data_IF_059661244733
#
_entry.id   IF_059661244733
#
_cell.length_a   1.000
_cell.length_b   1.000
_cell.length_c   1.000
_cell.angle_alpha   90.00
_cell.angle_beta   90.00
_cell.angle_gamma   90.00
#
_symmetry.space_group_name_H-M   'P 1'
#
loop_
_entity.id
_entity.type
_entity.pdbx_description
1 polymer ?
#
# COMPACT_ATOMS: atom_id res chain seq x y z
N UNK A 1 0.44 0.00 -24.86
CA UNK A 1 0.13 0.64 -24.53
C UNK A 1 -0.51 -0.49 -23.13
N UNK A 2 -0.33 -1.13 -21.77
CA UNK A 2 -1.69 -1.22 -21.40
C UNK A 2 -1.49 -1.11 -19.85
N UNK A 3 -2.10 -1.27 -19.02
CA UNK A 3 -2.28 -0.96 -17.65
C UNK A 3 -2.27 -2.51 -16.70
N UNK A 4 -1.07 -1.87 -15.69
CA UNK A 4 -0.39 -3.41 -14.91
C UNK A 4 -0.48 -2.94 -13.63
N UNK A 5 -0.68 -3.61 -12.76
CA UNK A 5 -0.91 -3.57 -11.46
C UNK A 5 -0.16 -4.60 -11.21
N UNK A 6 1.44 -4.48 -10.10
CA UNK A 6 2.05 -5.04 -9.65
C UNK A 6 2.08 -5.28 -8.03
N UNK A 7 1.87 -6.11 -7.56
CA UNK A 7 1.97 -6.57 -5.80
C UNK A 7 3.41 -6.95 -5.87
N UNK A 8 3.81 -6.32 -4.56
CA UNK A 8 5.30 -6.74 -3.76
C UNK A 8 4.80 -7.41 -2.32
N UNK A 9 4.87 -8.51 -2.46
CA UNK A 9 4.78 -9.11 -0.47
C UNK A 9 6.02 -8.37 0.03
N UNK A 10 6.21 -8.57 1.80
CA UNK A 10 7.07 -8.46 2.98
C UNK A 10 8.21 -8.76 1.89
N UNK A 11 8.51 -9.87 1.41
CA UNK A 11 9.94 -10.32 1.55
C UNK A 11 10.54 -9.73 -0.19
N UNK A 12 10.03 -9.35 -0.62
CA UNK A 12 10.31 -8.84 -1.30
C UNK A 12 10.59 -7.48 -1.59
N UNK A 13 10.30 -6.81 -0.16
CA UNK A 13 10.28 -5.07 0.07
C UNK A 13 11.26 -5.48 1.57
N UNK A 14 11.74 -6.13 1.75
CA UNK A 14 12.31 -6.30 2.82
C UNK A 14 13.29 -5.47 3.55
N UNK A 15 14.12 -5.16 2.52
CA UNK A 15 15.43 -3.99 2.89
C UNK A 15 15.37 -2.95 1.76
N UNK A 16 16.12 -1.93 2.40
CA UNK A 16 16.09 -0.69 1.29
C UNK A 16 17.05 -1.37 -0.27
N UNK A 17 17.50 -2.04 -0.18
CA UNK A 17 18.25 -2.71 -1.23
C UNK A 17 17.19 -3.51 -2.07
N UNK A 18 16.56 -4.39 -1.46
CA UNK A 18 15.08 -4.67 -2.00
C UNK A 18 14.52 -3.66 -2.80
N UNK A 19 13.92 -2.54 -1.65
CA UNK A 19 13.28 -1.64 -2.51
C UNK A 19 13.71 -1.24 -3.80
N UNK A 20 15.04 -0.79 -3.75
CA UNK A 20 15.42 0.01 -4.96
C UNK A 20 15.68 -1.09 -6.21
N UNK A 21 15.95 -2.78 -5.65
CA UNK A 21 15.29 -3.22 -7.00
C UNK A 21 13.86 -3.81 -7.45
N UNK A 22 13.22 -3.30 -6.46
CA UNK A 22 11.67 -3.33 -6.88
C UNK A 22 11.61 -2.29 -7.53
N UNK A 23 12.36 -1.24 -7.39
CA UNK A 23 11.75 0.50 -8.07
C UNK A 23 12.32 -0.01 -9.38
N UNK A 24 13.92 -0.67 -9.66
CA UNK A 24 14.22 -0.83 -10.72
C UNK A 24 13.13 -2.12 -11.90
N UNK A 25 12.65 -2.76 -11.46
CA UNK A 25 11.57 -3.81 -12.00
C UNK A 25 10.73 -2.94 -12.62
N UNK A 26 10.27 -1.94 -11.60
CA UNK A 26 8.95 -1.22 -12.35
C UNK A 26 9.62 -0.31 -13.41
N UNK A 27 10.17 0.48 -13.37
CA UNK A 27 11.53 1.54 -14.29
C UNK A 27 11.04 0.59 -15.68
N UNK A 28 11.45 -0.12 -15.96
CA UNK A 28 11.65 -1.52 -16.75
C UNK A 28 10.36 -1.63 -17.53
N UNK A 29 8.91 -1.73 -17.02
CA UNK A 29 7.57 -1.89 -17.58
C UNK A 29 7.35 -0.36 -17.96
N UNK A 30 7.56 0.86 -17.31
CA UNK A 30 7.28 2.14 -17.66
C UNK A 30 7.97 2.60 -18.89
N UNK A 31 9.61 2.05 -18.88
CA UNK A 31 10.29 2.47 -20.26
C UNK A 31 9.57 1.66 -21.22
N UNK A 32 9.24 0.49 -21.26
CA UNK A 32 8.20 0.12 -22.51
C UNK A 32 6.76 0.50 -22.68
N UNK A 33 6.71 1.59 -22.20
CA UNK A 33 5.30 2.38 -22.78
C UNK A 33 3.89 1.93 -21.84
N UNK A 34 4.32 1.30 -20.94
CA UNK A 34 3.54 0.87 -19.70
C UNK A 34 2.93 2.02 -18.69
N UNK A 35 1.41 1.80 -18.18
CA UNK A 35 1.17 2.44 -17.12
C UNK A 35 1.42 1.23 -16.21
N UNK A 36 1.78 1.81 -15.04
CA UNK A 36 2.44 1.15 -13.53
C UNK A 36 1.61 1.28 -12.29
N UNK A 37 0.61 -0.04 -11.94
CA UNK A 37 0.21 0.30 -10.37
C UNK A 37 1.12 -0.73 -9.51
N UNK A 38 1.60 0.07 -8.37
CA UNK A 38 2.68 -0.77 -7.55
C UNK A 38 1.99 -0.69 -6.44
N UNK A 39 1.32 -2.04 -5.49
CA UNK A 39 1.12 -2.44 -4.38
C UNK A 39 2.02 -3.09 -3.57
N UNK A 40 2.51 -2.65 -2.56
CA UNK A 40 3.20 -3.23 -1.92
C UNK A 40 3.13 -3.33 -0.27
N UNK A 41 2.84 -4.36 0.50
CA UNK A 41 2.58 -4.69 1.60
C UNK A 41 3.83 -4.04 2.55
N UNK A 42 3.54 -4.38 3.93
CA UNK A 42 4.73 -3.40 4.93
C UNK A 42 5.47 -4.49 4.83
N UNK A 43 7.23 -3.69 5.00
CA UNK A 43 8.37 -4.52 5.06
C UNK A 43 8.21 -5.53 6.02
N UNK A 44 9.23 -7.38 5.60
CA UNK A 44 9.35 -8.39 6.03
C UNK A 44 9.21 -8.17 7.51
N UNK A 45 8.34 -8.80 8.49
CA UNK A 45 8.14 -8.40 10.16
C UNK A 45 7.74 -7.44 10.60
N UNK A 46 7.18 -6.40 10.28
CA UNK A 46 6.98 -4.91 10.44
C UNK A 46 5.31 -4.96 10.92
N UNK A 47 5.15 -5.87 10.18
CA UNK A 47 3.42 -5.69 10.60
C UNK A 47 3.14 -6.37 12.24
N UNK A 48 3.98 -7.61 11.82
CA UNK A 48 3.99 -8.78 12.90
C UNK A 48 4.60 -7.55 15.08
N UNK A 49 5.76 -7.06 14.08
CA UNK A 49 6.63 -6.06 15.20
C UNK A 49 5.12 -4.86 15.83
N UNK A 50 4.47 -4.44 15.18
CA UNK A 50 3.37 -3.20 15.53
C UNK A 50 2.78 -3.94 16.14
N UNK A 51 1.91 -5.13 16.13
CA UNK A 51 0.83 -5.81 16.20
C UNK A 51 1.38 -6.06 17.84
N UNK A 52 2.79 -6.52 17.88
CA UNK A 52 2.86 -6.82 19.10
C UNK A 52 3.31 -5.72 20.36
N UNK A 53 4.11 -4.70 19.93
CA UNK A 53 4.04 -3.55 20.50
C UNK A 53 2.25 -2.79 21.30
N UNK A 54 1.65 -3.09 20.19
CA UNK A 54 -0.41 -2.88 20.55
C UNK A 54 -0.17 -4.12 21.97
N UNK A 55 -0.13 -5.27 21.73
CA UNK A 55 -0.52 -6.17 22.65
C UNK A 55 0.54 -5.83 23.95
N UNK A 56 1.72 -5.73 23.91
CA UNK A 56 2.78 -5.06 25.05
C UNK A 56 1.57 -4.20 25.81
N UNK A 57 0.96 -3.02 25.21
CA UNK A 57 -0.02 -1.99 26.21
C UNK A 57 -1.35 -2.82 26.59
N UNK A 58 -1.95 -3.47 25.67
CA UNK A 58 -3.32 -4.39 26.23
C UNK A 58 -3.34 -5.17 25.47
N UNK A 59 -3.19 -6.47 26.11
CA UNK A 59 -3.91 -7.96 26.00
C UNK A 59 -4.68 -8.30 25.03
N UNK A 60 -6.01 -6.98 24.82
CA UNK A 60 -6.61 -7.00 24.04
C UNK A 60 -6.98 -5.71 23.63
N UNK A 61 -6.21 -5.12 22.75
CA UNK A 61 -5.99 -3.89 22.10
C UNK A 61 -7.50 -3.83 21.42
N UNK A 62 -7.85 -2.31 21.17
CA UNK A 62 -8.94 -1.98 20.02
C UNK A 62 -8.73 -2.42 18.79
N UNK A 63 -9.32 -2.98 18.31
CA UNK A 63 -9.87 -3.15 16.95
C UNK A 63 -9.10 -2.00 15.89
N UNK A 64 -9.82 -0.76 16.36
CA UNK A 64 -9.90 0.33 15.48
C UNK A 64 -8.70 0.90 15.55
N UNK A 65 -7.91 0.96 17.20
CA UNK A 65 -6.91 1.19 17.14
C UNK A 65 -5.49 0.62 16.30
N UNK A 66 -5.53 -0.93 16.29
CA UNK A 66 -4.66 -1.83 15.47
C UNK A 66 -4.75 -1.84 14.31
N UNK A 67 -5.83 -1.36 13.66
CA UNK A 67 -5.82 -0.62 12.34
C UNK A 67 -5.36 0.35 12.19
N UNK A 68 -4.89 1.49 12.58
CA UNK A 68 -4.06 2.54 13.02
C UNK A 68 -3.07 1.67 12.90
N UNK A 69 -2.19 1.43 14.01
CA UNK A 69 -1.09 0.99 14.00
C UNK A 69 -0.62 0.19 13.30
N UNK A 70 -1.57 -0.88 12.51
CA UNK A 70 -0.52 -1.81 11.39
C UNK A 70 -0.86 -1.49 10.25
N UNK A 71 -1.44 -0.20 9.64
CA UNK A 71 -1.56 0.49 8.12
C UNK A 71 -0.19 0.65 8.38
N UNK A 72 0.22 1.30 9.06
CA UNK A 72 1.53 2.34 9.34
C UNK A 72 2.77 1.93 8.34
N UNK A 73 2.79 0.24 8.58
CA UNK A 73 4.23 -0.32 7.93
C UNK A 73 3.58 -0.18 6.11
N UNK A 74 2.47 -0.48 5.71
CA UNK A 74 2.14 -0.40 4.21
C UNK A 74 2.61 1.36 3.81
N UNK A 75 2.61 2.12 4.60
CA UNK A 75 2.45 3.94 4.23
C UNK A 75 4.24 3.69 4.30
N UNK A 76 4.76 3.48 5.31
CA UNK A 76 6.45 3.81 5.27
C UNK A 76 6.63 3.05 3.91
N UNK A 77 6.11 1.73 3.48
CA UNK A 77 6.76 1.15 2.04
C UNK A 77 6.48 1.72 1.19
N UNK A 78 5.59 2.71 0.59
CA UNK A 78 4.96 2.97 0.12
C UNK A 78 5.98 4.44 -0.63
N UNK A 79 6.00 5.56 0.76
CA UNK A 79 6.97 6.26 0.94
C UNK A 79 8.48 5.81 0.16
N UNK A 80 8.98 5.17 1.08
CA UNK A 80 10.01 4.97 0.44
C UNK A 80 10.38 4.19 -0.75
N UNK A 81 9.36 3.38 -1.98
CA UNK A 81 9.44 2.58 -2.96
C UNK A 81 9.61 3.85 -3.57
N UNK A 82 8.29 5.34 -3.63
CA UNK A 82 8.27 6.40 -4.10
C UNK A 82 9.61 7.37 -4.46
N UNK A 83 10.25 7.26 -3.22
CA UNK A 83 11.80 7.80 -3.22
C UNK A 83 12.91 6.94 -4.10
N UNK A 84 12.60 5.67 -3.54
CA UNK A 84 13.86 5.02 -4.65
C UNK A 84 13.07 5.02 -6.29
N UNK A 85 12.50 5.49 -6.66
CA UNK A 85 11.72 5.65 -8.07
C UNK A 85 11.89 6.73 -8.00
N UNK A 86 11.89 7.73 -7.64
CA UNK A 86 12.25 9.10 -7.97
C UNK A 86 14.23 9.57 -8.19
N UNK A 87 14.58 8.24 -6.71
CA UNK A 87 16.44 8.72 -7.19
C UNK A 87 16.90 8.14 -8.26
N UNK A 88 15.87 7.38 -9.66
CA UNK A 88 15.69 6.86 -10.57
C UNK A 88 15.71 7.63 -11.91
N UNK A 89 15.00 8.61 -11.73
CA UNK A 89 14.66 9.76 -12.59
C UNK A 89 13.15 9.36 -13.20
N UNK A 90 12.57 7.99 -12.36
CA UNK A 90 11.11 7.79 -12.61
C UNK A 90 10.32 8.64 -11.86
N UNK A 91 8.85 8.98 -12.59
CA UNK A 91 8.30 9.89 -11.67
C UNK A 91 7.09 9.05 -11.37
N UNK A 92 6.91 8.72 -10.08
CA UNK A 92 6.15 8.10 -9.06
C UNK A 92 4.95 9.10 -8.11
N UNK A 93 4.24 8.31 -7.65
CA UNK A 93 3.50 9.16 -6.41
C UNK A 93 2.55 8.18 -5.64
N UNK A 94 2.84 8.07 -4.30
CA UNK A 94 2.76 6.79 -3.49
C UNK A 94 0.81 7.76 -3.20
N UNK A 95 0.16 6.86 -2.39
CA UNK A 95 -1.22 6.98 -1.78
C UNK A 95 -1.83 5.89 -0.74
N UNK A 96 -2.11 6.28 0.14
CA UNK A 96 -2.84 5.58 0.90
C UNK A 96 -4.37 5.17 0.63
N UNK A 97 -4.79 4.04 1.23
CA UNK A 97 -6.18 3.79 0.69
C UNK A 97 -7.29 4.77 1.06
N UNK A 98 -7.27 5.60 1.73
CA UNK A 98 -7.92 6.58 2.28
C UNK A 98 -7.95 7.46 1.41
N UNK A 99 -6.36 7.95 0.62
CA UNK A 99 -6.07 8.64 -0.66
C UNK A 99 -6.85 8.29 -1.94
N UNK A 100 -6.75 6.73 -2.07
CA UNK A 100 -7.72 6.50 -3.14
C UNK A 100 -8.51 5.98 -2.92
N UNK A 101 -9.59 6.16 -2.04
CA UNK A 101 -10.97 5.89 -1.30
C UNK A 101 -11.39 4.54 -1.63
N UNK A 102 -10.51 3.78 -1.07
CA UNK A 102 -11.11 2.46 -1.02
C UNK A 102 -11.80 2.33 0.45
N UNK A 103 -12.89 2.52 0.06
CA UNK A 103 -14.33 2.46 1.10
C UNK A 103 -14.43 1.49 1.60
N UNK A 104 -14.34 0.60 2.60
CA UNK A 104 -14.86 -0.23 3.59
C UNK A 104 -16.01 -0.31 4.27
N UNK A 105 -16.11 -1.68 4.94
CA UNK A 105 -17.54 -1.65 6.29
C UNK A 105 -16.46 -1.33 7.65
N UNK A 106 -16.85 -1.10 8.53
CA UNK A 106 -16.09 -0.56 9.79
C UNK A 106 -16.03 -2.26 10.91
N UNK A 107 -15.88 -3.10 10.03
CA UNK A 107 -15.14 -4.54 10.42
C UNK A 107 -13.83 -4.58 10.89
N UNK A 108 -13.30 -3.59 11.56
CA UNK A 108 -12.00 -3.47 11.93
C UNK A 108 -11.30 -4.90 12.04
N UNK A 109 -9.70 -4.67 11.07
CA UNK A 109 -8.93 -6.02 11.52
C UNK A 109 -9.51 -7.00 9.99
N UNK A 110 -10.13 -6.91 9.71
CA UNK A 110 -10.90 -7.74 8.61
C UNK A 110 -11.74 -7.42 7.66
N UNK A 111 -12.33 -5.63 7.42
CA UNK A 111 -12.91 -4.55 6.66
C UNK A 111 -13.01 -5.60 5.36
N UNK A 112 -14.24 -5.08 5.02
CA UNK A 112 -14.49 -5.90 2.99
C UNK A 112 -14.64 -4.52 2.57
N UNK A 113 -13.91 -4.45 1.19
CA UNK A 113 -13.99 -3.60 0.23
C UNK A 113 -15.14 -3.20 -0.07
N UNK A 114 -16.17 -2.07 -0.21
CA UNK A 114 -17.56 -1.76 -0.61
C UNK A 114 -17.15 -1.00 -2.05
N UNK A 115 -16.16 -0.31 -2.21
CA UNK A 115 -15.97 0.75 -3.48
C UNK A 115 -14.70 1.30 -3.25
N UNK A 116 -14.11 1.60 -4.09
CA UNK A 116 -12.94 2.14 -4.88
C UNK A 116 -13.13 2.64 -5.80
N UNK A 117 -12.32 4.33 -5.59
CA UNK A 117 -12.62 5.71 -6.47
C UNK A 117 -10.92 5.43 -7.01
N UNK A 118 -11.15 5.20 -8.87
CA UNK A 118 -10.14 5.46 -9.44
C UNK A 118 -9.55 6.93 -9.93
N UNK A 119 -10.50 7.91 -10.18
CA UNK A 119 -10.22 9.29 -10.06
C UNK A 119 -8.54 9.43 -10.38
N UNK A 120 -8.55 9.77 -8.63
CA UNK A 120 -7.03 10.12 -8.49
C UNK A 120 -5.81 9.51 -8.83
N UNK A 121 -6.12 8.15 -9.09
CA UNK A 121 -5.21 6.57 -10.00
C UNK A 121 -5.15 7.26 -11.29
N UNK A 122 -6.01 7.13 -11.97
CA UNK A 122 -6.41 7.64 -13.08
C UNK A 122 -5.63 8.97 -14.00
N UNK A 123 -5.73 10.02 -13.03
CA UNK A 123 -5.23 11.42 -13.19
C UNK A 123 -3.44 11.67 -12.56
N UNK A 124 -3.36 10.46 -11.78
CA UNK A 124 -1.80 10.43 -11.78
C UNK A 124 -0.74 9.72 -12.69
N UNK A 125 -1.63 8.52 -12.91
CA UNK A 125 -1.30 7.29 -14.35
C UNK A 125 -1.02 8.26 -15.66
N UNK A 126 -2.17 9.67 -15.85
CA UNK A 126 -2.07 10.68 -16.86
C UNK A 126 -1.23 11.26 -16.93
N UNK A 127 -0.44 11.93 -15.74
CA UNK A 127 0.27 12.81 -15.44
C UNK A 127 1.77 12.09 -15.61
N UNK A 128 1.51 11.23 -16.03
CA UNK A 128 2.61 10.18 -16.05
C UNK A 128 3.35 9.25 -15.25
N UNK A 129 2.86 9.44 -13.97
CA UNK A 129 3.76 8.77 -12.82
C UNK A 129 2.93 7.20 -12.85
N UNK A 130 4.23 6.52 -11.92
CA UNK A 130 3.99 5.24 -11.52
C UNK A 130 3.03 5.45 -9.92
N UNK A 131 2.36 5.04 -10.32
CA UNK A 131 1.09 4.90 -8.81
C UNK A 131 1.65 3.89 -7.92
N UNK A 132 2.17 4.23 -6.48
CA UNK A 132 2.09 3.53 -5.35
C UNK A 132 1.62 3.21 -4.50
N UNK A 133 0.25 2.18 -4.62
CA UNK A 133 -0.82 2.22 -3.39
C UNK A 133 -0.43 1.84 -2.31
N UNK A 134 -0.75 1.51 -0.86
CA UNK A 134 -0.68 0.99 0.17
C UNK A 134 -1.92 0.34 0.27
N UNK A 135 -1.10 -1.00 0.19
CA UNK A 135 -2.38 -2.28 0.23
C UNK A 135 -2.95 -2.41 1.51
N UNK A 136 -3.54 -3.48 1.92
CA UNK A 136 -4.14 -3.73 3.15
C UNK A 136 -5.26 -3.14 4.09
N UNK A 137 -4.91 -1.60 3.25
CA UNK A 137 -5.89 -0.74 4.35
C UNK A 137 -6.97 0.14 3.30
N UNK A 138 -8.00 0.87 4.13
CA UNK A 138 -8.88 1.57 3.46
C UNK A 138 -9.46 2.35 4.41
N UNK A 139 -11.07 3.56 4.59
CA UNK A 139 -11.27 3.88 5.09
C UNK A 139 -12.89 3.79 5.41
N UNK A 140 -13.32 3.42 6.34
CA UNK A 140 -14.99 3.43 6.39
C UNK A 140 -15.72 4.83 5.99
N UNK A 141 -17.01 4.74 6.28
CA UNK A 141 -17.60 5.75 5.74
C UNK A 141 -17.58 7.00 6.85
N UNK A 142 -16.87 6.82 7.91
CA UNK A 142 -16.78 8.06 9.15
C UNK A 142 -15.50 8.69 8.69
N UNK A 143 -14.14 7.93 8.28
CA UNK A 143 -12.76 8.43 7.99
C UNK A 143 -12.14 7.45 8.75
N UNK A 144 -12.60 6.15 9.44
CA UNK A 144 -11.86 5.50 10.15
C UNK A 144 -10.32 4.73 9.09
N UNK A 145 -9.00 4.65 9.75
CA UNK A 145 -8.12 3.47 8.75
C UNK A 145 -9.16 2.21 9.35
N UNK A 146 -9.05 1.16 8.03
CA UNK A 146 -9.40 0.00 8.31
C UNK A 146 -8.44 -0.75 7.56
N UNK A 147 -8.45 -2.09 8.32
CA UNK A 147 -7.71 -2.82 7.62
C UNK A 147 -8.28 -4.23 7.20
N UNK A 148 -7.79 -4.58 5.85
CA UNK A 148 -8.51 -6.35 5.08
C UNK A 148 -8.41 -7.25 5.53
N UNK A 149 -7.61 -7.81 6.69
CA UNK A 149 -7.17 -8.61 7.56
C UNK A 149 -5.46 -9.10 6.73
N UNK A 150 -5.32 -11.03 7.02
CA UNK A 150 -4.34 -11.13 6.54
C UNK A 150 -4.24 -11.59 5.08
N UNK A 151 -3.25 -10.97 4.53
CA UNK A 151 -3.36 -11.26 2.88
C UNK A 151 -3.82 -10.26 2.17
N UNK A 152 -4.47 -9.18 3.07
CA UNK A 152 -5.48 -7.98 2.55
C UNK A 152 -4.54 -7.19 0.98
N UNK A 153 -3.15 -7.16 1.48
CA UNK A 153 -2.35 -7.15 0.15
C UNK A 153 -2.86 -7.32 -1.73
N UNK A 154 -2.98 -8.35 -1.45
CA UNK A 154 -3.21 -9.47 -2.44
C UNK A 154 -4.80 -8.95 -2.82
N UNK A 155 -5.97 -9.04 -1.91
CA UNK A 155 -6.96 -8.41 -1.75
C UNK A 155 -7.24 -7.04 -2.64
N UNK A 156 -6.42 -5.93 -2.01
CA UNK A 156 -5.71 -4.28 -2.80
C UNK A 156 -5.70 -4.13 -4.14
N UNK A 157 -4.76 -5.96 -4.60
CA UNK A 157 -4.19 -5.70 -6.18
C UNK A 157 -5.13 -6.22 -6.82
N UNK A 158 -6.24 -6.91 -6.98
CA UNK A 158 -7.51 -8.05 -7.72
C UNK A 158 -8.11 -6.79 -7.76
#
# INVERSE_FOLDING_TARGET
MALIVQKFGGTSVGSTERIKNVAKRVARWQAQGHQVIVVPSAMAGETNRLIALAKEISPSPDPRELDVIASTGEQVTIGLLAMAMHAQGVKAKSFTGSQVTVLTDSTFTKARILRIDEERIRKALAEGNVVVVAGFQGADAHGNITTLGRGGSDTSAV
#
